data_IF_044215142558
#
_entry.id   IF_044215142558
#
_cell.length_a   1.000
_cell.length_b   1.000
_cell.length_c   1.000
_cell.angle_alpha   90.00
_cell.angle_beta   90.00
_cell.angle_gamma   90.00
#
_symmetry.space_group_name_H-M   'P 1'
#
loop_
_entity.id
_entity.type
_entity.pdbx_description
1 polymer ?
#
# COMPACT_ATOMS: atom_id res chain seq x y z
N UNK A 1 -53.58 11.45 8.23
CA UNK A 1 -52.33 12.22 7.82
C UNK A 1 -51.29 11.23 7.15
N UNK A 2 -50.63 11.82 6.22
CA UNK A 2 -49.50 10.75 5.37
C UNK A 2 -48.31 10.78 6.57
N UNK A 3 -48.01 9.36 6.74
CA UNK A 3 -46.85 9.39 7.53
C UNK A 3 -45.61 9.75 7.11
N UNK A 4 -44.61 10.03 7.81
CA UNK A 4 -43.32 10.59 7.70
C UNK A 4 -42.72 9.41 6.86
N UNK A 5 -42.14 9.09 5.39
CA UNK A 5 -41.60 8.90 5.12
C UNK A 5 -39.90 8.51 5.39
N UNK A 6 -39.23 7.58 5.54
CA UNK A 6 -38.19 7.78 6.07
C UNK A 6 -37.36 8.06 4.96
N UNK A 7 -36.14 9.16 5.80
CA UNK A 7 -34.78 9.31 4.37
C UNK A 7 -35.29 10.44 3.67
N UNK A 8 -36.80 10.67 3.00
CA UNK A 8 -37.48 11.29 2.29
C UNK A 8 -37.62 12.85 3.03
N UNK A 9 -36.82 14.01 2.62
CA UNK A 9 -36.62 15.17 2.75
C UNK A 9 -37.50 15.97 2.22
N UNK A 10 -37.86 17.26 2.54
CA UNK A 10 -38.53 17.70 1.64
C UNK A 10 -37.88 19.55 2.12
N UNK A 11 -37.07 19.95 0.99
CA UNK A 11 -37.30 21.81 1.50
C UNK A 11 -37.29 22.61 0.29
N UNK A 12 -37.50 23.63 0.47
CA UNK A 12 -37.73 24.88 -0.76
C UNK A 12 -38.41 24.37 -2.40
N UNK A 13 -39.62 23.13 -1.80
CA UNK A 13 -40.60 22.87 -2.94
C UNK A 13 -39.75 21.74 -3.76
N UNK A 14 -38.79 20.89 -3.04
CA UNK A 14 -38.24 19.76 -4.01
C UNK A 14 -38.03 18.50 -2.69
N UNK A 15 -37.96 17.12 -3.38
CA UNK A 15 -37.79 16.02 -2.26
C UNK A 15 -36.00 15.86 -2.32
N UNK A 16 -35.47 15.00 -1.88
CA UNK A 16 -34.17 15.08 -1.52
C UNK A 16 -34.46 13.57 -0.76
N UNK A 17 -33.50 12.63 -1.03
CA UNK A 17 -33.20 11.17 -0.28
C UNK A 17 -31.37 12.02 0.29
N UNK A 18 -32.15 11.65 1.62
CA UNK A 18 -31.12 11.81 2.68
C UNK A 18 -30.70 10.75 3.66
N UNK A 19 -29.17 10.77 4.30
CA UNK A 19 -28.79 10.09 4.77
C UNK A 19 -27.64 10.53 5.86
N UNK A 20 -27.65 10.15 7.12
CA UNK A 20 -26.44 10.83 7.66
C UNK A 20 -25.30 10.04 7.34
N UNK A 21 -23.88 10.50 7.79
CA UNK A 21 -22.97 10.17 7.79
C UNK A 21 -22.35 9.85 9.10
N UNK A 22 -21.44 8.20 9.18
CA UNK A 22 -21.61 8.18 10.21
C UNK A 22 -20.16 8.87 10.99
N UNK A 23 -19.83 9.09 12.13
CA UNK A 23 -18.55 10.06 12.34
C UNK A 23 -17.69 9.70 11.66
N UNK A 24 -17.12 8.48 11.88
CA UNK A 24 -16.00 7.67 11.66
C UNK A 24 -15.23 8.06 10.03
N UNK A 25 -16.90 7.83 9.03
CA UNK A 25 -16.43 8.24 7.66
C UNK A 25 -16.45 9.78 7.08
N UNK A 26 -16.76 10.11 7.65
CA UNK A 26 -17.05 11.95 7.50
C UNK A 26 -15.81 12.61 7.47
N UNK A 27 -14.86 12.19 7.58
CA UNK A 27 -13.19 12.46 7.18
C UNK A 27 -12.97 11.94 6.06
N UNK A 28 -13.55 10.70 5.60
CA UNK A 28 -13.18 10.12 4.30
C UNK A 28 -14.30 10.88 3.09
N UNK A 29 -15.47 11.32 3.07
CA UNK A 29 -16.51 11.44 2.27
C UNK A 29 -16.80 12.92 2.52
N UNK A 30 -16.35 13.84 3.23
CA UNK A 30 -15.97 15.48 3.46
C UNK A 30 -17.58 16.17 3.66
N UNK A 31 -18.39 15.57 4.27
CA UNK A 31 -19.64 15.76 4.49
C UNK A 31 -20.31 15.01 5.75
N UNK A 32 -21.13 16.11 6.41
CA UNK A 32 -21.67 14.99 7.54
C UNK A 32 -23.14 14.49 7.17
N UNK A 33 -23.49 14.89 5.96
CA UNK A 33 -24.92 14.12 5.35
C UNK A 33 -24.61 13.61 3.95
N UNK A 34 -25.20 12.98 2.83
CA UNK A 34 -25.68 12.73 2.18
C UNK A 34 -26.73 12.63 1.77
N UNK A 35 -27.05 14.05 0.69
CA UNK A 35 -28.22 14.64 -0.02
C UNK A 35 -28.21 14.30 -1.24
N UNK A 36 -29.51 13.92 -2.10
CA UNK A 36 -29.44 13.27 -3.28
C UNK A 36 -31.01 14.77 -4.06
N UNK A 37 -30.90 14.67 -4.66
CA UNK A 37 -32.12 15.47 -5.04
C UNK A 37 -33.31 14.54 -5.81
N UNK A 38 -34.70 14.32 -5.55
CA UNK A 38 -35.37 13.43 -6.35
C UNK A 38 -36.41 14.48 -6.93
N UNK A 39 -36.32 15.82 -7.01
CA UNK A 39 -37.86 16.82 -8.01
C UNK A 39 -38.31 17.42 -7.21
N UNK A 40 -39.73 17.76 -7.41
CA UNK A 40 -40.62 18.52 -6.91
C UNK A 40 -41.87 18.06 -6.53
N UNK A 41 -42.06 16.77 -7.35
CA UNK A 41 -43.90 15.90 -7.43
C UNK A 41 -42.92 14.95 -6.20
N UNK A 42 -44.39 14.47 -5.72
CA UNK A 42 -44.37 13.69 -4.50
C UNK A 42 -44.34 12.49 -4.87
N UNK A 43 -44.72 11.66 -5.94
CA UNK A 43 -45.06 10.78 -6.31
C UNK A 43 -43.19 10.05 -6.64
N UNK A 44 -43.19 10.64 -8.08
CA UNK A 44 -42.01 10.62 -8.61
C UNK A 44 -41.04 10.37 -8.06
N UNK A 45 -40.74 11.04 -6.54
CA UNK A 45 -40.02 11.20 -5.61
C UNK A 45 -39.57 10.15 -4.68
N UNK A 46 -40.88 9.33 -4.08
CA UNK A 46 -41.43 8.61 -3.52
C UNK A 46 -40.83 6.94 -4.80
N UNK A 47 -40.98 6.64 -5.63
CA UNK A 47 -40.27 6.09 -6.35
C UNK A 47 -38.91 5.84 -6.64
N UNK A 48 -38.39 7.23 -6.55
CA UNK A 48 -36.75 7.32 -7.12
C UNK A 48 -35.85 6.96 -5.95
N UNK A 49 -37.16 7.14 -4.42
CA UNK A 49 -36.02 7.00 -3.23
C UNK A 49 -35.12 5.80 -3.06
N UNK A 50 -35.55 4.94 -3.25
CA UNK A 50 -35.04 3.28 -3.47
C UNK A 50 -33.72 3.89 -4.02
N UNK A 51 -33.65 4.33 -5.26
CA UNK A 51 -32.86 4.21 -6.58
C UNK A 51 -31.21 4.99 -5.70
N UNK A 52 -32.24 6.06 -5.23
CA UNK A 52 -31.10 7.14 -4.43
C UNK A 52 -30.36 6.57 -2.90
N UNK A 53 -31.34 5.97 -2.29
CA UNK A 53 -30.60 5.39 -1.35
C UNK A 53 -29.54 4.40 -1.64
N UNK A 54 -29.82 3.90 -2.61
CA UNK A 54 -28.47 2.25 -2.74
C UNK A 54 -27.57 3.38 -3.38
N UNK A 55 -27.63 4.36 -4.33
CA UNK A 55 -26.35 5.06 -4.77
C UNK A 55 -25.60 5.72 -3.27
N UNK A 56 -26.57 6.21 -2.37
CA UNK A 56 -26.05 7.33 -1.23
C UNK A 56 -25.46 5.83 -0.07
N UNK A 57 -25.78 4.48 -0.10
CA UNK A 57 -25.37 3.25 0.41
C UNK A 57 -24.22 3.07 -0.16
N UNK A 58 -23.67 2.99 -1.68
CA UNK A 58 -22.80 2.86 -2.41
C UNK A 58 -21.30 3.32 -2.19
N UNK A 59 -21.94 4.80 -1.88
CA UNK A 59 -21.01 6.18 -1.29
C UNK A 59 -20.20 5.47 0.09
N UNK A 60 -20.82 5.26 1.39
CA UNK A 60 -20.90 4.56 2.44
C UNK A 60 -19.55 3.46 2.47
N UNK A 61 -20.45 2.38 1.72
CA UNK A 61 -19.89 1.14 1.37
C UNK A 61 -18.56 1.15 1.03
N UNK A 62 -17.96 2.28 -0.19
CA UNK A 62 -16.72 2.53 -0.67
C UNK A 62 -15.86 3.53 0.69
N UNK A 63 -16.55 4.15 1.29
CA UNK A 63 -15.87 5.11 2.33
C UNK A 63 -15.60 4.27 3.38
N UNK A 64 -16.08 3.18 3.85
CA UNK A 64 -16.05 2.03 4.76
C UNK A 64 -14.68 1.52 4.44
N UNK A 65 -14.74 0.90 3.22
CA UNK A 65 -13.77 -0.12 2.34
C UNK A 65 -12.15 1.05 2.55
N UNK A 66 -12.45 2.39 2.11
CA UNK A 66 -11.35 2.94 2.05
C UNK A 66 -10.49 3.28 3.49
N UNK A 67 -11.51 2.97 4.19
CA UNK A 67 -11.25 3.26 5.83
C UNK A 67 -10.45 1.84 6.51
N UNK A 68 -11.29 0.74 5.81
CA UNK A 68 -10.34 -0.77 6.16
C UNK A 68 -8.53 -0.59 5.99
N UNK A 69 -9.28 0.00 4.82
CA UNK A 69 -7.49 -0.37 3.62
C UNK A 69 -6.80 0.30 4.68
N UNK A 70 -7.32 1.88 4.57
CA UNK A 70 -5.89 2.76 5.37
C UNK A 70 -5.74 2.17 7.27
N UNK A 71 -6.74 1.35 7.32
CA UNK A 71 -6.29 1.13 8.89
C UNK A 71 -5.33 -0.44 9.05
N UNK A 72 -5.57 -1.00 7.86
CA UNK A 72 -4.93 -2.36 7.51
C UNK A 72 -3.54 -2.08 6.73
N UNK A 73 -3.04 -0.95 6.12
CA UNK A 73 -2.21 -0.07 5.82
C UNK A 73 -1.30 -0.05 6.87
N UNK A 74 -1.82 1.22 7.52
CA UNK A 74 -1.22 1.20 8.78
C UNK A 74 -0.84 0.31 9.95
N UNK A 75 -1.62 -0.82 10.17
CA UNK A 75 -1.12 -1.95 11.02
C UNK A 75 -0.18 -2.77 10.25
N UNK A 76 -0.25 -2.51 9.25
CA UNK A 76 1.27 -3.24 8.24
C UNK A 76 2.12 -2.15 8.05
N UNK A 77 1.73 -1.01 8.15
CA UNK A 77 3.47 -0.29 8.67
C UNK A 77 4.02 -0.30 10.27
N UNK A 78 3.18 -0.15 10.82
CA UNK A 78 3.73 -0.20 12.21
C UNK A 78 3.98 -1.27 12.38
N UNK A 79 3.28 -2.45 11.88
CA UNK A 79 4.08 -4.11 12.17
C UNK A 79 5.54 -4.18 11.69
N UNK A 80 5.55 -3.55 10.26
CA UNK A 80 6.95 -4.08 9.44
C UNK A 80 7.70 -2.63 10.14
N UNK A 81 7.85 -1.37 10.76
CA UNK A 81 8.99 -1.04 11.37
C UNK A 81 9.25 -1.69 13.09
N UNK A 82 8.31 -2.04 13.69
CA UNK A 82 8.51 -3.14 14.91
C UNK A 82 8.66 -4.88 14.88
N UNK A 83 8.90 -4.88 13.55
CA UNK A 83 8.97 -6.39 13.46
C UNK A 83 10.42 -6.72 13.86
N UNK A 84 10.48 -7.94 14.70
CA UNK A 84 12.19 -8.45 15.23
C UNK A 84 12.60 -8.81 13.92
N UNK A 85 14.09 -8.58 13.40
CA UNK A 85 14.70 -8.80 12.39
C UNK A 85 16.35 -9.72 12.91
N UNK A 86 16.28 -10.66 12.12
CA UNK A 86 17.62 -11.08 12.57
C UNK A 86 19.29 -10.57 12.61
N UNK A 87 20.24 -10.73 12.94
CA UNK A 87 21.51 -10.15 12.69
C UNK A 87 21.94 -9.79 11.62
N UNK A 88 21.50 -10.60 10.25
CA UNK A 88 21.41 -10.59 9.29
C UNK A 88 20.87 -9.78 8.41
N UNK A 89 19.37 -9.58 8.95
CA UNK A 89 18.62 -8.42 7.83
C UNK A 89 18.58 -7.14 8.99
N UNK A 90 18.90 -7.35 9.92
CA UNK A 90 19.71 -5.84 10.14
C UNK A 90 20.88 -5.24 10.30
N UNK A 91 21.91 -6.33 9.51
CA UNK A 91 23.30 -5.38 8.54
C UNK A 91 22.31 -5.23 7.54
N UNK A 92 21.10 -5.73 6.55
CA UNK A 92 21.17 -5.48 5.26
C UNK A 92 20.66 -4.47 5.42
N UNK A 93 19.54 -3.96 6.43
CA UNK A 93 18.83 -2.63 6.61
C UNK A 93 19.81 -1.53 6.70
N UNK A 94 20.67 -1.59 7.66
CA UNK A 94 21.62 -0.61 8.10
C UNK A 94 22.95 -0.33 7.12
N UNK A 95 23.05 -1.12 5.94
CA UNK A 95 23.84 -0.96 5.10
C UNK A 95 22.82 -0.78 4.05
N UNK A 96 21.79 -0.85 3.39
CA UNK A 96 20.99 -0.10 2.59
C UNK A 96 20.73 1.62 3.26
N UNK A 97 20.25 1.33 4.64
CA UNK A 97 20.25 3.24 4.94
C UNK A 97 21.72 4.27 4.75
N UNK A 98 22.65 3.35 5.17
CA UNK A 98 23.69 4.39 5.00
C UNK A 98 24.52 4.58 3.46
N UNK A 99 23.92 3.81 2.53
CA UNK A 99 24.16 4.12 1.11
C UNK A 99 23.05 4.94 0.61
N UNK A 100 22.08 4.90 1.59
CA UNK A 100 20.98 6.02 0.91
C UNK A 100 21.18 7.41 1.69
N UNK A 101 21.11 7.17 3.01
CA UNK A 101 22.31 8.54 3.26
C UNK A 101 23.37 9.27 2.91
N UNK A 102 24.16 8.65 2.46
CA UNK A 102 25.62 8.70 1.47
C UNK A 102 25.36 9.36 0.23
N UNK A 103 24.33 8.67 -0.70
CA UNK A 103 23.69 9.13 -1.84
C UNK A 103 22.84 10.79 -1.42
N UNK A 104 21.93 10.23 -0.66
CA UNK A 104 21.50 11.76 -0.38
C UNK A 104 21.93 12.81 0.11
N UNK A 105 23.26 12.89 0.98
CA UNK A 105 24.22 14.10 0.99
C UNK A 105 24.81 14.83 0.15
N UNK A 106 25.34 13.34 -0.99
CA UNK A 106 25.79 13.93 -2.04
C UNK A 106 25.66 14.42 -2.95
N UNK A 107 23.99 14.40 -3.14
CA UNK A 107 23.13 15.18 -4.04
C UNK A 107 22.79 16.52 -3.53
N UNK A 108 22.61 16.57 -1.66
CA UNK A 108 22.59 18.08 -0.96
C UNK A 108 23.42 19.11 -1.80
N UNK A 109 25.28 18.77 -2.10
CA UNK A 109 26.00 19.52 -1.68
C UNK A 109 27.62 18.84 -1.68
N UNK A 110 28.26 19.51 -2.29
CA UNK A 110 29.36 19.08 -2.75
C UNK A 110 30.56 18.91 -1.50
N UNK A 111 29.85 19.52 -0.26
CA UNK A 111 31.11 19.27 0.67
C UNK A 111 31.16 17.57 1.03
N UNK A 112 30.00 17.22 0.83
CA UNK A 112 29.92 15.58 1.38
C UNK A 112 31.15 15.18 1.28
N UNK A 113 31.78 14.82 0.13
CA UNK A 113 32.62 14.21 -0.63
C UNK A 113 34.03 14.54 -0.22
N UNK A 114 34.14 15.95 0.73
CA UNK A 114 35.29 16.58 1.05
C UNK A 114 35.41 15.74 2.81
N UNK A 115 34.43 15.65 3.23
CA UNK A 115 34.18 14.40 4.73
C UNK A 115 35.18 13.51 5.12
N UNK A 116 36.42 13.48 5.62
CA UNK A 116 37.29 12.24 5.83
C UNK A 116 36.49 11.26 6.56
N UNK A 117 36.85 9.94 6.46
CA UNK A 117 36.59 8.91 7.50
C UNK A 117 37.18 8.77 8.72
N UNK A 118 36.88 8.75 9.69
CA UNK A 118 38.18 8.57 11.05
C UNK A 118 38.61 7.07 11.23
N UNK A 119 39.77 7.11 10.90
CA UNK A 119 40.31 5.53 10.93
C UNK A 119 40.47 4.64 12.74
N UNK A 120 40.41 5.32 13.32
CA UNK A 120 40.12 5.23 14.53
C UNK A 120 38.65 4.42 14.59
N UNK A 121 37.88 4.82 13.98
CA UNK A 121 36.41 4.68 14.18
C UNK A 121 36.47 3.09 12.84
N UNK A 122 37.16 2.99 11.68
CA UNK A 122 37.62 2.13 11.37
C UNK A 122 38.03 0.66 12.26
N UNK A 123 39.22 1.21 12.66
CA UNK A 123 39.61 0.03 13.60
C UNK A 123 39.16 -0.62 14.42
N UNK A 124 38.07 0.54 15.31
CA UNK A 124 37.42 0.22 16.07
C UNK A 124 36.43 -1.08 15.94
N UNK A 125 35.21 -0.60 14.26
CA UNK A 125 34.68 -1.20 13.45
C UNK A 125 34.81 -2.61 13.96
N UNK A 126 36.46 -2.87 13.31
CA UNK A 126 37.06 -4.49 12.90
C UNK A 126 37.22 -4.88 14.17
N UNK A 127 37.51 -4.28 15.11
CA UNK A 127 37.67 -4.77 16.55
C UNK A 127 36.48 -5.18 16.91
N UNK A 128 35.75 -4.87 16.67
CA UNK A 128 33.80 -5.48 17.11
C UNK A 128 33.69 -6.82 16.05
N UNK A 129 34.17 -6.50 14.60
CA UNK A 129 33.71 -7.59 13.87
C UNK A 129 34.39 -9.08 14.40
N UNK A 130 35.69 -8.75 14.55
CA UNK A 130 36.90 -9.56 15.38
C UNK A 130 36.17 -10.30 16.49
N UNK A 131 35.46 -9.83 17.17
CA UNK A 131 35.05 -10.26 18.59
C UNK A 131 36.16 -10.10 19.13
N UNK A 132 37.10 -9.05 19.24
CA UNK A 132 38.09 -8.48 20.57
C UNK A 132 37.57 -7.55 21.55
N UNK A 133 36.61 -7.32 20.97
CA UNK A 133 36.18 -6.13 22.23
C UNK A 133 34.92 -6.57 23.28
N UNK A 134 34.83 -5.95 24.63
CA UNK A 134 34.03 -6.57 25.49
C UNK A 134 32.71 -6.25 25.18
N UNK A 135 31.33 -5.95 26.10
CA UNK A 135 30.15 -5.82 25.65
C UNK A 135 30.06 -4.35 26.08
N UNK A 136 31.13 -4.02 27.22
CA UNK A 136 31.02 -2.44 27.22
C UNK A 136 31.58 -1.36 26.41
N UNK A 137 32.51 -2.01 25.57
CA UNK A 137 33.75 -1.15 24.56
C UNK A 137 32.61 -1.71 23.33
N UNK A 138 31.83 -2.65 23.39
CA UNK A 138 31.06 -2.40 21.64
C UNK A 138 30.04 -1.65 22.19
N UNK A 139 29.76 -1.73 23.20
CA UNK A 139 28.56 -0.31 23.38
C UNK A 139 29.04 1.25 23.01
N UNK A 140 30.45 1.64 23.54
CA UNK A 140 30.57 2.78 23.24
C UNK A 140 31.03 3.01 21.73
N UNK A 141 31.08 1.91 20.61
CA UNK A 141 31.76 2.00 19.20
C UNK A 141 30.22 1.88 18.92
N UNK A 142 29.25 1.51 18.88
CA UNK A 142 27.98 1.13 18.37
C UNK A 142 27.03 1.03 19.65
N UNK A 143 26.65 1.91 20.69
CA UNK A 143 25.30 1.95 21.35
C UNK A 143 24.20 3.10 20.70
N UNK A 144 24.57 4.15 20.13
CA UNK A 144 23.93 4.70 18.67
C UNK A 144 23.34 4.24 17.99
N UNK A 145 23.79 3.21 16.57
CA UNK A 145 22.97 2.35 16.08
C UNK A 145 22.44 1.11 16.52
N UNK A 146 22.55 0.60 17.71
CA UNK A 146 22.28 -0.66 18.47
C UNK A 146 20.71 -0.23 19.23
N UNK A 147 20.93 1.32 20.18
CA UNK A 147 19.84 1.92 21.18
C UNK A 147 18.67 2.52 20.02
N UNK A 148 19.61 2.73 18.41
CA UNK A 148 18.51 3.10 17.10
C UNK A 148 17.16 1.73 16.80
N UNK A 149 17.69 0.76 16.50
CA UNK A 149 17.48 -0.81 16.47
C UNK A 149 16.37 -1.35 17.40
N UNK A 150 17.20 -1.11 18.53
CA UNK A 150 16.46 -1.38 19.87
C UNK A 150 15.11 -0.80 20.04
N UNK A 151 15.55 0.87 19.70
CA UNK A 151 14.21 1.24 20.49
C UNK A 151 12.85 1.57 19.18
N UNK A 152 13.25 1.21 17.97
CA UNK A 152 12.59 0.81 16.71
C UNK A 152 11.52 -0.62 16.64
N UNK A 153 11.82 -1.69 18.06
CA UNK A 153 11.37 -2.80 18.00
C UNK A 153 12.29 -3.95 17.43
N UNK A 154 13.46 -3.53 16.76
CA UNK A 154 14.16 -4.37 15.71
C UNK A 154 14.73 -5.63 16.39
N UNK A 155 15.28 -5.36 17.55
CA UNK A 155 16.29 -5.99 18.56
C UNK A 155 15.01 -6.97 19.51
N UNK A 156 15.33 -8.24 19.55
CA UNK A 156 14.75 -8.82 20.77
C UNK A 156 15.74 -9.35 22.11
N UNK A 157 16.94 -9.28 21.31
CA UNK A 157 18.22 -9.43 22.27
C UNK A 157 18.51 -8.73 23.61
N UNK A 158 18.63 -8.84 24.22
CA UNK A 158 18.96 -8.55 25.38
C UNK A 158 20.69 -7.79 25.72
N UNK A 159 20.97 -6.80 26.13
CA UNK A 159 21.75 -6.19 26.36
C UNK A 159 22.83 -7.12 26.27
N UNK A 160 23.91 -6.55 25.82
CA UNK A 160 25.01 -7.45 26.43
C UNK A 160 25.25 -9.23 26.44
N UNK A 161 24.44 -9.52 26.15
CA UNK A 161 24.04 -10.89 25.77
C UNK A 161 24.70 -11.77 24.57
N UNK A 162 25.18 -12.58 24.57
CA UNK A 162 25.74 -13.23 23.14
C UNK A 162 24.97 -12.80 21.96
N UNK A 163 23.56 -12.78 21.73
CA UNK A 163 23.01 -12.82 20.79
C UNK A 163 22.80 -11.32 20.27
N UNK A 164 22.92 -10.46 21.52
CA UNK A 164 23.45 -8.64 21.13
C UNK A 164 24.41 -8.78 20.42
N UNK A 165 25.94 -9.33 20.89
CA UNK A 165 27.22 -8.85 20.25
C UNK A 165 27.49 -9.40 18.77
N UNK A 166 26.72 -10.77 18.20
CA UNK A 166 26.22 -11.04 17.23
C UNK A 166 25.78 -9.94 15.97
N UNK A 167 24.51 -9.68 17.14
CA UNK A 167 24.31 -8.58 16.34
C UNK A 167 24.62 -6.95 15.70
N UNK A 168 25.67 -7.19 17.01
CA UNK A 168 26.49 -6.03 16.71
C UNK A 168 27.44 -5.92 15.78
N UNK A 169 28.28 -7.67 15.65
CA UNK A 169 29.35 -7.93 14.57
C UNK A 169 28.81 -7.57 13.22
N UNK A 170 27.06 -8.14 13.20
CA UNK A 170 27.29 -8.21 11.95
C UNK A 170 26.55 -6.88 11.46
N UNK A 171 26.51 -5.86 12.35
CA UNK A 171 25.97 -4.39 11.93
C UNK A 171 27.35 -3.87 11.83
N UNK A 172 28.31 -4.14 12.40
CA UNK A 172 30.10 -4.08 11.89
C UNK A 172 30.10 -4.05 10.72
N UNK A 173 30.09 -5.12 10.42
CA UNK A 173 30.71 -5.87 9.26
C UNK A 173 30.05 -5.10 7.99
N UNK A 174 28.34 -4.46 8.19
CA UNK A 174 27.69 -3.84 7.15
C UNK A 174 28.26 -2.41 7.52
N UNK A 175 28.68 -1.70 8.24
CA UNK A 175 29.10 -0.82 8.48
C UNK A 175 30.70 -0.38 7.90
N UNK A 176 31.52 -1.18 7.92
CA UNK A 176 32.61 -1.45 7.15
C UNK A 176 32.58 -1.39 5.50
N UNK A 177 31.88 -2.08 5.21
CA UNK A 177 30.89 -2.15 3.77
C UNK A 177 30.41 -0.71 3.06
N UNK A 178 29.77 -0.17 4.03
CA UNK A 178 29.04 1.05 3.73
C UNK A 178 30.42 2.00 3.61
N UNK A 179 31.45 2.22 4.15
CA UNK A 179 32.40 2.82 4.82
C UNK A 179 33.22 2.30 3.23
N UNK A 180 33.53 1.28 2.76
CA UNK A 180 34.61 1.30 1.72
C UNK A 180 33.26 2.08 0.08
N UNK A 181 31.86 1.45 0.28
CA UNK A 181 31.63 2.33 -0.60
C UNK A 181 31.54 3.54 -0.78
N UNK A 182 31.77 4.29 0.17
CA UNK A 182 31.92 5.74 0.51
C UNK A 182 33.05 6.33 0.04
N UNK A 183 34.30 5.49 0.14
CA UNK A 183 35.67 6.13 -0.28
C UNK A 183 35.84 5.66 -2.22
N UNK A 184 35.13 4.14 -2.34
CA UNK A 184 35.34 4.10 -3.78
C UNK A 184 34.37 4.93 -4.70
N UNK A 185 32.87 5.61 -3.90
CA UNK A 185 32.63 7.07 -4.27
C UNK A 185 33.86 8.35 -4.61
N UNK A 186 33.94 8.56 -3.59
CA UNK A 186 35.29 9.40 -3.37
C UNK A 186 36.14 9.29 -4.52
N UNK A 187 36.68 8.61 -4.62
CA UNK A 187 37.80 8.33 -5.84
C UNK A 187 37.09 8.79 -7.06
N UNK A 188 35.67 8.43 -7.04
CA UNK A 188 34.90 9.04 -8.35
C UNK A 188 34.59 7.42 -9.15
N UNK A 189 34.81 6.59 -8.57
CA UNK A 189 33.75 5.13 -8.99
C UNK A 189 32.19 5.74 -9.15
N UNK A 190 31.94 4.86 -10.47
CA UNK A 190 30.45 4.83 -10.59
C UNK A 190 29.51 3.88 -9.89
N UNK A 191 28.75 4.87 -9.18
CA UNK A 191 27.78 3.84 -7.97
C UNK A 191 27.39 2.92 -8.81
N UNK A 192 26.94 2.64 -10.24
CA UNK A 192 25.76 1.87 -10.64
C UNK A 192 27.37 0.59 -11.08
N UNK A 193 28.23 0.67 -10.71
CA UNK A 193 29.46 -0.30 -11.21
C UNK A 193 30.16 -1.46 -9.49
N UNK A 194 29.06 -0.33 -8.14
CA UNK A 194 29.93 -0.76 -7.32
C UNK A 194 29.23 -2.53 -7.09
N UNK A 195 30.20 -3.00 -6.41
CA UNK A 195 29.62 -4.38 -6.40
C UNK A 195 29.34 -4.52 -4.53
N UNK A 196 27.85 -5.24 -4.29
CA UNK A 196 27.92 -5.07 -2.97
C UNK A 196 27.68 -6.56 -2.53
N UNK A 197 28.29 -6.34 -1.55
CA UNK A 197 27.68 -8.42 -0.79
C UNK A 197 26.38 -8.72 -0.97
N UNK A 198 26.48 -9.98 -1.85
CA UNK A 198 25.46 -10.75 -1.65
C UNK A 198 24.50 -10.77 -0.56
N UNK A 199 24.92 -10.79 0.19
CA UNK A 199 24.10 -10.73 1.74
C UNK A 199 23.85 -9.29 2.28
N UNK A 200 24.07 -8.24 1.83
CA UNK A 200 23.71 -7.09 1.93
C UNK A 200 23.10 -6.15 1.11
N UNK A 201 22.76 -7.06 -0.38
CA UNK A 201 22.08 -6.60 -1.46
C UNK A 201 20.95 -7.01 -0.72
N UNK A 202 19.81 -5.62 -1.43
CA UNK A 202 18.35 -5.95 -1.13
C UNK A 202 17.52 -7.00 -1.50
N UNK A 203 17.07 -7.70 -0.46
CA UNK A 203 16.72 -8.88 -0.33
C UNK A 203 15.64 -8.65 -1.81
N UNK A 204 15.61 -8.93 -3.03
CA UNK A 204 14.88 -9.07 -3.79
C UNK A 204 13.90 -9.47 -3.21
N UNK A 205 12.74 -8.40 -3.40
CA UNK A 205 11.61 -8.53 -3.01
C UNK A 205 11.32 -9.53 -4.47
N UNK A 206 10.97 -10.32 -3.97
CA UNK A 206 10.07 -11.40 -5.33
C UNK A 206 9.01 -10.06 -5.67
N UNK A 207 8.96 -9.29 -6.39
CA UNK A 207 7.72 -9.02 -7.21
C UNK A 207 7.11 -9.53 -8.00
N UNK A 208 6.95 -10.71 -7.60
CA UNK A 208 6.29 -11.71 -8.26
C UNK A 208 5.17 -10.59 -8.84
N UNK A 209 5.07 -9.79 -9.45
CA UNK A 209 4.03 -8.65 -10.12
C UNK A 209 2.54 -9.53 -9.36
N UNK A 210 1.48 -8.92 -8.60
CA UNK A 210 0.77 -9.16 -8.00
C UNK A 210 -0.55 -9.43 -8.98
N UNK A 211 -0.25 -9.13 -10.19
CA UNK A 211 -1.11 -8.72 -11.77
C UNK A 211 -0.04 -9.94 -12.53
N UNK A 212 -0.51 -11.20 -12.01
CA UNK A 212 -1.07 -12.48 -12.69
C UNK A 212 -2.52 -12.91 -12.19
N UNK A 213 -3.24 -11.69 -11.70
CA UNK A 213 -4.42 -11.65 -11.52
C UNK A 213 -5.30 -12.60 -12.73
N UNK A 214 -5.82 -14.10 -12.37
CA UNK A 214 -6.67 -14.32 -13.06
C UNK A 214 -8.05 -13.28 -13.61
N UNK A 215 -9.09 -13.23 -14.67
CA UNK A 215 -9.90 -11.95 -15.16
C UNK A 215 -10.89 -11.91 -13.92
N UNK A 216 -10.93 -11.00 -13.18
CA UNK A 216 -12.29 -10.54 -12.34
C UNK A 216 -13.72 -10.55 -13.37
N UNK A 217 -14.13 -11.44 -13.18
CA UNK A 217 -15.60 -12.00 -13.99
C UNK A 217 -16.48 -10.34 -13.10
N UNK A 218 -17.12 -9.68 -14.46
CA UNK A 218 -17.95 -8.84 -13.42
C UNK A 218 -19.28 -9.73 -13.34
N UNK A 219 -19.66 -10.54 -13.95
CA UNK A 219 -20.54 -11.45 -13.08
C UNK A 219 -20.75 -12.40 -12.25
N UNK A 220 -18.66 -12.99 -11.81
CA UNK A 220 -18.71 -13.56 -10.58
C UNK A 220 -18.97 -12.75 -9.61
N UNK A 221 -18.36 -11.06 -9.78
CA UNK A 221 -18.49 -10.51 -8.51
C UNK A 221 -19.42 -9.95 -8.29
N UNK A 222 -20.66 -9.82 -8.89
CA UNK A 222 -22.09 -9.68 -8.74
C UNK A 222 -22.75 -11.14 -8.06
N UNK A 223 -22.43 -12.13 -8.58
CA UNK A 223 -22.85 -13.37 -7.61
C UNK A 223 -22.39 -13.76 -6.45
N UNK A 224 -21.00 -13.17 -6.58
CA UNK A 224 -20.16 -13.02 -4.51
C UNK A 224 -21.53 -12.32 -4.20
N UNK A 225 -21.50 -10.73 -4.38
CA UNK A 225 -21.98 -9.83 -4.10
C UNK A 225 -23.86 -10.26 -3.06
N UNK A 226 -24.57 -10.86 -4.47
CA UNK A 226 -25.82 -11.03 -3.88
C UNK A 226 -26.01 -12.45 -3.17
N UNK A 227 -24.66 -13.38 -2.87
CA UNK A 227 -24.51 -14.45 -2.16
C UNK A 227 -24.22 -13.82 -0.91
N UNK A 228 -23.47 -12.95 -0.58
CA UNK A 228 -22.85 -12.33 0.54
C UNK A 228 -24.22 -11.32 1.29
N UNK A 229 -25.36 -10.95 0.38
CA UNK A 229 -26.61 -10.36 1.07
C UNK A 229 -27.63 -11.59 1.18
N UNK A 230 -27.68 -12.68 0.36
CA UNK A 230 -29.01 -13.39 1.04
C UNK A 230 -28.61 -14.26 2.29
N UNK A 231 -27.17 -14.21 2.81
CA UNK A 231 -26.37 -14.63 3.96
C UNK A 231 -27.10 -13.85 5.34
N UNK A 232 -27.37 -12.42 4.37
CA UNK A 232 -27.58 -11.35 5.34
C UNK A 232 -29.19 -11.52 5.59
N UNK A 233 -30.13 -12.41 5.26
CA UNK A 233 -31.49 -12.45 4.81
C UNK A 233 -31.95 -11.33 3.80
N UNK A 234 -31.49 -10.59 2.75
CA UNK A 234 -31.57 -9.35 1.85
C UNK A 234 -31.22 -10.04 0.23
N UNK A 235 -31.46 -9.29 -0.41
CA UNK A 235 -30.80 -9.61 -1.63
C UNK A 235 -31.79 -10.71 -2.90
N UNK A 236 -33.36 -11.01 -2.55
CA UNK A 236 -34.29 -11.47 -3.07
C UNK A 236 -34.50 -10.58 -4.30
N UNK A 237 -34.97 -9.73 -4.16
CA UNK A 237 -35.33 -8.37 -5.40
C UNK A 237 -34.04 -7.86 -6.40
N UNK A 238 -32.57 -7.99 -5.55
CA UNK A 238 -31.56 -7.77 -6.36
C UNK A 238 -31.64 -9.10 -7.24
N UNK A 239 -31.35 -10.52 -6.63
CA UNK A 239 -30.76 -11.43 -7.33
C UNK A 239 -32.22 -11.91 -8.64
N UNK A 240 -33.21 -11.20 -8.95
CA UNK A 240 -34.31 -10.92 -9.74
C UNK A 240 -33.72 -10.26 -10.87
N UNK A 241 -33.62 -8.99 -10.53
CA UNK A 241 -32.84 -8.03 -11.63
C UNK A 241 -31.46 -7.61 -11.77
N UNK A 242 -30.76 -7.92 -11.32
CA UNK A 242 -29.52 -7.66 -11.16
C UNK A 242 -28.42 -8.06 -12.77
N UNK A 243 -28.76 -9.72 -12.29
CA UNK A 243 -28.43 -10.28 -13.77
C UNK A 243 -28.39 -9.92 -15.15
N UNK A 244 -29.72 -9.38 -15.37
CA UNK A 244 -30.30 -9.01 -16.60
C UNK A 244 -29.41 -7.91 -16.92
N UNK A 245 -29.32 -6.66 -16.10
CA UNK A 245 -28.58 -5.55 -15.93
C UNK A 245 -26.90 -5.56 -16.67
N UNK A 246 -26.78 -6.41 -15.57
CA UNK A 246 -25.11 -6.93 -16.19
C UNK A 246 -24.81 -7.50 -16.84
N UNK A 247 -25.72 -8.45 -17.62
CA UNK A 247 -25.53 -8.91 -18.99
C UNK A 247 -25.43 -7.92 -19.74
N UNK A 248 -26.68 -6.87 -19.88
CA UNK A 248 -26.49 -5.93 -20.94
C UNK A 248 -25.24 -4.80 -20.67
N UNK A 249 -25.30 -4.57 -19.76
CA UNK A 249 -23.36 -4.13 -19.43
C UNK A 249 -22.49 -4.44 -20.17
N UNK A 250 -22.20 -5.75 -19.77
CA UNK A 250 -20.94 -6.08 -20.36
C UNK A 250 -21.20 -6.53 -21.77
N UNK A 251 -22.60 -6.51 -22.47
CA UNK A 251 -22.78 -6.77 -23.62
C UNK A 251 -22.69 -5.07 -24.72
N UNK A 252 -22.75 -3.98 -23.60
CA UNK A 252 -22.65 -2.78 -24.01
C UNK A 252 -21.02 -2.49 -23.89
N UNK A 253 -20.29 -3.22 -23.11
CA UNK A 253 -19.19 -3.11 -22.83
C UNK A 253 -18.21 -3.79 -24.27
N UNK A 254 -18.66 -4.74 -24.49
CA UNK A 254 -18.41 -5.44 -25.89
C UNK A 254 -18.09 -4.91 -27.16
N UNK A 255 -19.39 -4.09 -26.98
CA UNK A 255 -19.61 -3.25 -28.18
C UNK A 255 -18.90 -1.97 -28.50
N UNK A 256 -18.95 -1.44 -27.44
CA UNK A 256 -18.29 0.11 -26.91
C UNK A 256 -16.61 -0.17 -27.59
N UNK A 257 -16.09 -1.32 -27.01
CA UNK A 257 -14.60 -1.64 -27.34
C UNK A 257 -14.28 -2.64 -28.57
N UNK A 258 -15.75 -2.88 -29.35
CA UNK A 258 -15.21 -3.46 -30.82
C UNK A 258 -15.03 -4.83 -30.87
N UNK A 259 -15.34 -6.17 -29.36
CA UNK A 259 -14.94 -6.67 -29.39
C UNK A 259 -15.89 -7.85 -29.76
N UNK A 260 -15.11 -8.80 -30.60
CA UNK A 260 -15.37 -9.99 -31.69
C UNK A 260 -15.45 -11.48 -31.41
N UNK A 261 -15.92 -12.14 -31.28
CA UNK A 261 -15.76 -13.58 -31.69
C UNK A 261 -15.35 -13.70 -29.93
N UNK A 262 -14.30 -14.81 -29.70
CA UNK A 262 -13.58 -15.39 -28.49
C UNK A 262 -13.07 -14.41 -27.70
N UNK A 263 -12.76 -12.54 -28.20
CA UNK A 263 -12.53 -11.59 -27.73
C UNK A 263 -13.55 -11.09 -26.80
N UNK A 264 -14.75 -11.73 -26.54
CA UNK A 264 -15.89 -10.96 -26.34
C UNK A 264 -15.83 -11.27 -24.51
N UNK A 265 -15.66 -12.28 -24.30
CA UNK A 265 -15.01 -12.92 -22.66
C UNK A 265 -13.74 -11.53 -21.97
N UNK A 266 -13.35 -10.86 -22.58
CA UNK A 266 -12.69 -9.78 -21.68
C UNK A 266 -13.73 -8.43 -21.73
N UNK A 267 -15.17 -8.70 -22.22
CA UNK A 267 -16.04 -7.56 -22.03
C UNK A 267 -16.32 -7.93 -20.07
N UNK A 268 -16.27 -8.71 -19.74
CA UNK A 268 -16.42 -9.44 -18.60
C UNK A 268 -15.17 -8.83 -17.52
N UNK A 269 -14.43 -8.90 -18.15
CA UNK A 269 -13.26 -8.71 -16.91
C UNK A 269 -13.42 -7.17 -16.55
N UNK A 270 -13.64 -7.16 -15.13
CA UNK A 270 -14.09 -5.82 -14.26
C UNK A 270 -12.35 -4.78 -14.45
N UNK A 271 -11.45 -5.32 -14.31
CA UNK A 271 -10.34 -5.12 -14.37
C UNK A 271 -9.74 -3.54 -15.44
N UNK A 272 -10.47 -3.85 -16.44
CA UNK A 272 -10.39 -3.26 -17.80
C UNK A 272 -11.83 -2.10 -17.90
N UNK A 273 -12.39 -1.77 -16.24
CA UNK A 273 -13.62 -0.56 -16.39
C UNK A 273 -12.97 0.40 -16.01
N UNK A 274 -11.69 0.91 -15.16
CA UNK A 274 -10.69 1.70 -15.24
C UNK A 274 -10.41 2.59 -16.75
N UNK A 275 -10.01 2.66 -17.55
CA UNK A 275 -9.16 3.78 -17.86
C UNK A 275 -7.68 3.89 -17.87
N UNK A 276 -7.52 3.32 -17.41
CA UNK A 276 -5.90 3.41 -16.87
C UNK A 276 -5.72 3.21 -18.85
N UNK A 277 -5.30 4.62 -18.83
CA UNK A 277 -4.17 4.46 -20.56
C UNK A 277 -3.07 4.24 -20.10
N UNK A 278 -2.72 2.25 -20.31
CA UNK A 278 -1.45 1.57 -20.94
C UNK A 278 -0.92 2.24 -21.52
N UNK A 279 0.35 2.67 -21.45
CA UNK A 279 1.57 2.86 -22.42
C UNK A 279 1.77 1.04 -22.87
N UNK A 280 1.68 0.62 -23.99
CA UNK A 280 2.33 -0.56 -23.97
C UNK A 280 1.70 -0.71 -25.19
N UNK A 281 0.79 -0.97 -25.70
CA UNK A 281 -0.04 -1.74 -26.61
C UNK A 281 0.09 -1.07 -28.38
N UNK A 282 1.38 -1.09 -28.59
CA UNK A 282 1.90 -0.79 -29.87
C UNK A 282 1.52 -2.15 -30.84
N UNK A 283 0.06 -1.62 -31.79
CA UNK A 283 -0.22 -2.41 -32.39
C UNK A 283 0.68 -3.27 -33.70
N UNK A 284 0.62 -4.60 -33.32
CA UNK A 284 1.50 -5.25 -34.73
C UNK A 284 0.69 -4.70 -35.78
N UNK A 285 1.11 -4.04 -36.87
CA UNK A 285 0.83 -3.81 -38.42
C UNK A 285 0.80 -5.17 -39.07
N UNK A 286 -0.41 -5.85 -39.72
CA UNK A 286 0.15 -5.94 -40.55
C UNK A 286 -0.41 -5.01 -41.83
N UNK A 287 1.10 -4.49 -42.51
CA UNK A 287 1.08 -4.54 -43.53
C UNK A 287 2.47 -5.06 -44.05
#
# INVERSE_FOLDING_TARGET
>A
MAGKIRYLLFVDGRYYARRVVPQELRSIVGKRELQEPLGADRRSAIDQLPVALIRIAAKLDHAQAVRANRLETNAAERASRSSLLSPAELARVHYQERIAIDLAFRQAGPTWASIGIDDRYVADLRAVLAGRLDSDEIEQVMGDILERYLRRGNISAEPRSPAWRETAQAIAGAELEALERVVERDEGADPKKQVHPAHLAPAVIDETPIYAQEPLSLRGLLEAHLSALERQGRGRAGRRAWPNVFEDLVQFLADHRGLKGNTRKHADDARRLTGVNRPGFAGGHLV
#
